data_IF_463685191734
#
_entry.id   IF_463685191734
#
_cell.length_a   1.000
_cell.length_b   1.000
_cell.length_c   1.000
_cell.angle_alpha   90.00
_cell.angle_beta   90.00
_cell.angle_gamma   90.00
#
_symmetry.space_group_name_H-M   'P 1'
#
loop_
_entity.id
_entity.type
_entity.pdbx_description
1 polymer ?
#
# COMPACT_ATOMS: atom_id res chain seq x y z
N UNK A 1 17.14 -25.60 -12.93
CA UNK A 1 16.44 -25.60 -14.02
C UNK A 1 16.22 -23.47 -14.30
N UNK A 2 16.48 -22.78 -15.30
CA UNK A 2 15.88 -21.64 -15.57
C UNK A 2 15.02 -21.27 -16.19
N UNK A 3 14.26 -20.69 -16.25
CA UNK A 3 12.12 -20.14 -15.96
C UNK A 3 12.53 -18.63 -16.50
N UNK A 4 12.09 -18.54 -17.61
CA UNK A 4 12.18 -17.28 -18.63
C UNK A 4 10.58 -16.52 -18.68
N UNK A 5 10.34 -15.90 -18.01
CA UNK A 5 8.58 -15.37 -18.35
C UNK A 5 8.31 -13.83 -18.34
N UNK A 6 7.86 -13.51 -19.08
CA UNK A 6 7.23 -11.60 -19.24
C UNK A 6 6.52 -11.04 -17.56
N UNK A 7 5.95 -12.17 -17.79
CA UNK A 7 4.81 -12.12 -16.71
C UNK A 7 4.61 -13.10 -15.73
N UNK A 8 5.24 -13.69 -14.31
CA UNK A 8 5.15 -14.90 -13.71
C UNK A 8 4.09 -14.97 -13.44
N UNK A 9 3.77 -16.33 -13.46
CA UNK A 9 2.51 -16.83 -12.85
C UNK A 9 2.59 -16.46 -11.50
N UNK A 10 0.93 -16.15 -10.88
CA UNK A 10 0.63 -16.04 -9.38
C UNK A 10 1.19 -16.70 -8.53
N UNK A 11 1.72 -18.26 -8.57
CA UNK A 11 1.92 -19.48 -7.96
C UNK A 11 3.34 -19.37 -7.44
N UNK A 12 4.22 -18.89 -9.07
CA UNK A 12 5.66 -19.28 -9.72
C UNK A 12 6.26 -17.80 -9.12
N UNK A 13 5.41 -16.48 -8.90
CA UNK A 13 5.88 -15.83 -8.48
C UNK A 13 5.79 -15.51 -6.81
N UNK A 14 4.90 -16.05 -6.32
CA UNK A 14 4.54 -16.52 -4.55
C UNK A 14 6.08 -17.61 -4.08
N UNK A 15 5.97 -18.80 -5.25
CA UNK A 15 7.42 -19.07 -4.90
C UNK A 15 8.56 -18.53 -4.74
N UNK A 16 8.87 -17.76 -5.91
CA UNK A 16 10.26 -16.79 -5.99
C UNK A 16 10.08 -15.53 -4.52
N UNK A 17 8.99 -15.12 -4.52
CA UNK A 17 9.26 -14.08 -3.10
C UNK A 17 8.81 -14.91 -1.91
N UNK A 18 8.70 -16.40 -1.70
CA UNK A 18 8.70 -17.47 -0.40
C UNK A 18 10.51 -17.54 -0.06
N UNK A 19 11.35 -17.26 -1.28
CA UNK A 19 12.61 -17.57 -1.36
C UNK A 19 13.21 -18.98 -1.55
N UNK A 20 11.95 -19.89 -2.16
CA UNK A 20 11.95 -21.56 -2.48
C UNK A 20 12.51 -21.34 -3.93
N UNK A 21 12.64 -20.15 -4.47
CA UNK A 21 13.08 -20.03 -5.76
C UNK A 21 13.77 -18.64 -6.15
N UNK A 22 14.79 -19.15 -6.61
CA UNK A 22 15.64 -17.16 -6.91
C UNK A 22 14.94 -16.79 -7.99
N UNK A 23 14.93 -15.85 -8.20
CA UNK A 23 14.61 -14.65 -9.25
C UNK A 23 15.37 -13.80 -9.22
N UNK A 24 15.38 -13.02 -10.79
CA UNK A 24 16.26 -12.14 -11.12
C UNK A 24 14.88 -11.30 -12.34
N UNK A 25 15.07 -10.15 -12.17
CA UNK A 25 14.51 -8.83 -12.90
C UNK A 25 14.96 -8.18 -14.01
N UNK A 26 14.66 -8.12 -14.81
CA UNK A 26 15.26 -7.35 -15.94
C UNK A 26 13.89 -6.09 -16.49
N UNK A 27 14.76 -4.96 -15.62
CA UNK A 27 13.55 -3.97 -16.08
C UNK A 27 14.24 -3.34 -16.96
N UNK A 28 15.49 -2.98 -17.64
CA UNK A 28 15.57 -1.85 -18.37
C UNK A 28 15.67 -2.31 -20.34
N UNK A 29 14.63 -1.43 -20.38
CA UNK A 29 14.25 -1.58 -21.65
C UNK A 29 15.39 -1.85 -22.40
N UNK A 30 15.15 -2.43 -24.25
CA UNK A 30 15.93 -2.37 -25.32
C UNK A 30 16.20 -0.73 -25.37
N UNK A 31 17.35 -0.20 -26.48
CA UNK A 31 17.58 0.89 -26.66
C UNK A 31 16.72 1.39 -27.59
N UNK A 32 15.95 2.23 -27.97
CA UNK A 32 15.38 2.75 -28.81
C UNK A 32 13.86 1.77 -28.52
N UNK A 33 12.69 1.38 -27.47
CA UNK A 33 12.13 1.24 -27.52
C UNK A 33 11.07 2.51 -26.85
N UNK A 34 10.08 2.72 -27.40
CA UNK A 34 9.03 3.84 -27.05
C UNK A 34 8.03 2.93 -26.43
N UNK A 35 7.20 3.24 -25.31
CA UNK A 35 6.38 3.03 -24.55
C UNK A 35 5.08 3.11 -25.31
N UNK A 36 4.48 1.82 -25.10
CA UNK A 36 2.59 1.94 -25.75
C UNK A 36 1.49 2.43 -24.93
N UNK A 37 1.50 3.25 -25.81
CA UNK A 37 -0.12 4.35 -25.75
C UNK A 37 -1.30 3.43 -25.99
N UNK A 38 -1.54 3.16 -24.70
CA UNK A 38 -2.63 2.34 -24.14
C UNK A 38 -3.97 3.32 -24.12
N UNK A 39 -5.26 3.27 -24.39
CA UNK A 39 -6.37 3.76 -24.29
C UNK A 39 -7.16 2.93 -24.16
N UNK A 40 -8.31 3.40 -23.31
CA UNK A 40 -9.46 3.15 -22.98
C UNK A 40 -10.70 3.59 -23.59
N UNK A 41 -11.57 2.93 -24.73
CA UNK A 41 -12.76 3.36 -25.18
C UNK A 41 -13.85 2.73 -25.22
N UNK A 42 -15.12 3.05 -25.42
CA UNK A 42 -16.53 2.58 -25.51
C UNK A 42 -16.39 1.77 -26.85
N UNK A 43 -17.23 1.15 -27.36
CA UNK A 43 -17.05 0.26 -28.81
C UNK A 43 -17.98 1.37 -29.69
N UNK A 44 -16.67 2.13 -30.18
CA UNK A 44 -17.50 2.71 -31.22
C UNK A 44 -16.64 2.63 -32.58
N UNK A 45 -18.04 3.21 -34.00
CA UNK A 45 -17.83 2.24 -35.24
C UNK A 45 -16.61 3.22 -35.60
N UNK A 46 -16.84 4.15 -35.61
CA UNK A 46 -16.19 5.78 -36.19
C UNK A 46 -14.56 5.92 -35.40
N UNK A 47 -14.72 5.33 -34.02
CA UNK A 47 -13.34 5.55 -33.47
C UNK A 47 -12.33 4.36 -33.94
N UNK A 48 -13.18 3.12 -33.81
CA UNK A 48 -12.29 1.99 -34.16
C UNK A 48 -11.53 2.22 -35.98
N UNK A 49 -12.52 2.97 -36.66
CA UNK A 49 -12.35 3.06 -38.01
C UNK A 49 -11.24 4.20 -38.26
N UNK A 50 -11.15 5.23 -37.63
CA UNK A 50 -10.15 6.41 -37.44
C UNK A 50 -9.07 5.76 -36.38
N UNK A 51 -8.56 4.54 -35.75
CA UNK A 51 -7.58 3.89 -35.38
C UNK A 51 -7.11 3.29 -36.63
N UNK A 52 -7.72 2.66 -36.78
CA UNK A 52 -7.34 2.01 -37.70
C UNK A 52 -6.44 2.39 -39.15
N UNK A 53 -7.53 3.44 -39.48
CA UNK A 53 -6.96 4.17 -40.71
C UNK A 53 -6.07 5.29 -40.81
N UNK A 54 -5.76 5.52 -39.44
CA UNK A 54 -4.15 6.11 -38.61
C UNK A 54 -3.23 5.06 -38.73
N UNK A 55 -3.41 3.90 -38.73
CA UNK A 55 -2.58 2.99 -38.88
C UNK A 55 -1.91 2.58 -40.35
N UNK A 56 -2.99 2.34 -41.22
CA UNK A 56 -2.74 2.07 -42.61
C UNK A 56 -2.08 3.26 -42.84
N UNK A 57 -2.41 4.55 -42.73
CA UNK A 57 -1.61 5.60 -43.18
C UNK A 57 -0.37 5.56 -43.47
N UNK A 58 0.55 5.10 -41.80
CA UNK A 58 1.74 5.21 -41.67
C UNK A 58 2.39 3.87 -42.30
N UNK A 59 1.85 3.06 -43.30
CA UNK A 59 2.03 1.77 -43.81
C UNK A 59 2.47 0.60 -42.80
N UNK A 60 1.63 0.97 -41.49
CA UNK A 60 1.69 0.07 -40.67
C UNK A 60 0.22 -1.07 -40.05
N UNK A 61 0.57 -2.25 -39.69
CA UNK A 61 -0.85 -3.34 -39.73
C UNK A 61 -1.56 -3.57 -38.25
N UNK A 62 -2.36 -4.22 -38.66
CA UNK A 62 -3.24 -3.58 -36.91
C UNK A 62 -4.23 -5.07 -37.04
N UNK A 63 -3.55 -5.37 -35.57
CA UNK A 63 -3.58 -6.20 -34.97
C UNK A 63 -4.98 -5.98 -34.00
N UNK A 64 -6.39 -6.96 -34.49
CA UNK A 64 -7.45 -6.81 -33.92
C UNK A 64 -8.04 -8.20 -33.20
N UNK A 65 -8.27 -7.97 -32.06
CA UNK A 65 -8.50 -9.58 -30.64
C UNK A 65 -9.89 -9.44 -30.49
N UNK A 66 -10.27 -10.42 -31.20
CA UNK A 66 -11.93 -11.00 -31.09
C UNK A 66 -11.81 -12.47 -30.47
N UNK A 67 -11.69 -12.45 -29.21
CA UNK A 67 -11.57 -13.63 -28.09
C UNK A 67 -13.15 -14.37 -28.22
N UNK A 68 -13.66 -15.02 -29.50
CA UNK A 68 -14.81 -15.75 -29.40
C UNK A 68 -15.11 -16.07 -31.30
N UNK A 69 -14.42 -17.70 -31.57
CA UNK A 69 -14.57 -17.96 -32.87
C UNK A 69 -16.00 -18.09 -33.19
N UNK A 70 -16.93 -18.35 -32.49
CA UNK A 70 -18.78 -18.35 -33.41
C UNK A 70 -19.04 -16.95 -33.44
N UNK A 71 -18.35 -15.46 -33.28
CA UNK A 71 -18.94 -14.54 -33.98
C UNK A 71 -17.53 -13.88 -34.28
N UNK A 72 -16.18 -14.57 -34.52
CA UNK A 72 -15.40 -13.90 -35.50
C UNK A 72 -15.71 -13.47 -37.43
N UNK A 73 -15.91 -14.44 -37.32
CA UNK A 73 -16.68 -14.08 -38.91
C UNK A 73 -17.49 -13.07 -39.56
N UNK A 74 -18.49 -13.17 -38.42
CA UNK A 74 -19.76 -11.32 -38.17
C UNK A 74 -18.81 -10.24 -37.69
N UNK A 75 -17.80 -10.69 -37.05
CA UNK A 75 -16.91 -9.20 -36.83
C UNK A 75 -15.80 -8.91 -37.94
N UNK A 76 -15.21 -10.18 -38.89
CA UNK A 76 -14.98 -10.05 -40.22
C UNK A 76 -15.35 -9.21 -41.30
N UNK A 77 -16.88 -9.14 -41.41
CA UNK A 77 -17.95 -8.54 -42.26
C UNK A 77 -17.83 -7.64 -41.98
N UNK A 78 -18.16 -6.95 -40.47
CA UNK A 78 -18.09 -5.72 -39.84
C UNK A 78 -16.97 -4.85 -40.12
N UNK A 79 -15.70 -5.22 -40.28
CA UNK A 79 -14.67 -4.89 -40.38
C UNK A 79 -14.47 -4.60 -41.69
N UNK A 80 -14.64 -5.18 -42.58
CA UNK A 80 -14.53 -5.14 -44.40
C UNK A 80 -15.99 -3.98 -44.49
N UNK A 81 -16.62 -4.04 -43.85
CA UNK A 81 -17.50 -2.97 -44.08
C UNK A 81 -17.31 -1.20 -44.00
N UNK A 82 -16.53 -1.62 -42.42
CA UNK A 82 -15.85 -0.30 -42.01
C UNK A 82 -14.68 0.25 -42.59
N UNK A 83 -13.99 -0.77 -43.45
CA UNK A 83 -12.88 -0.64 -44.53
C UNK A 83 -12.79 -1.17 -45.43
N UNK A 84 -13.41 -1.17 -46.75
CA UNK A 84 -13.68 -1.38 -47.53
C UNK A 84 -11.82 -1.41 -48.88
N UNK A 85 -11.10 -0.85 -48.25
CA UNK A 85 -9.67 -0.37 -49.08
C UNK A 85 -8.86 -1.54 -48.46
N UNK A 86 -9.22 -1.88 -46.56
CA UNK A 86 -8.13 -2.64 -46.18
C UNK A 86 -8.11 -4.44 -46.77
N UNK A 87 -6.76 -4.82 -46.49
CA UNK A 87 -6.63 -6.53 -46.38
C UNK A 87 -6.96 -6.73 -45.15
N UNK A 88 -8.05 -8.13 -44.93
CA UNK A 88 -8.84 -7.85 -43.99
C UNK A 88 -8.31 -9.50 -43.70
N UNK A 89 -7.67 -10.46 -42.92
CA UNK A 89 -7.47 -11.69 -42.73
C UNK A 89 -8.10 -12.18 -41.19
N UNK A 90 -8.06 -13.76 -41.39
CA UNK A 90 -8.86 -13.81 -40.22
C UNK A 90 -7.91 -15.27 -39.50
N UNK A 91 -7.67 -15.21 -38.37
CA UNK A 91 -7.20 -16.15 -37.53
C UNK A 91 -7.65 -16.99 -36.62
N UNK A 92 -8.05 -17.85 -36.06
CA UNK A 92 -8.10 -18.48 -34.87
C UNK A 92 -7.99 -20.38 -34.74
N UNK A 93 -7.60 -20.23 -33.25
CA UNK A 93 -7.03 -21.71 -32.96
C UNK A 93 -7.57 -22.82 -33.27
N UNK A 94 -9.43 -22.64 -33.72
CA UNK A 94 -9.35 -23.90 -34.62
C UNK A 94 -9.53 -24.03 -35.56
N UNK A 95 -8.90 -23.43 -36.22
CA UNK A 95 -8.28 -23.94 -37.98
C UNK A 95 -7.13 -25.07 -37.95
N UNK A 96 -6.82 -25.77 -38.81
CA UNK A 96 -5.99 -26.68 -39.45
C UNK A 96 -4.92 -25.86 -38.90
N UNK A 97 -3.28 -26.39 -38.44
CA UNK A 97 -2.57 -26.03 -37.94
C UNK A 97 -1.14 -25.20 -39.58
N UNK A 98 -1.82 -26.22 -40.90
CA UNK A 98 -1.07 -25.42 -41.94
C UNK A 98 -1.60 -24.43 -42.55
N UNK A 99 -2.94 -24.19 -42.08
CA UNK A 99 -4.07 -22.91 -42.48
C UNK A 99 -3.89 -21.82 -41.87
N UNK A 100 -3.60 -21.95 -40.49
CA UNK A 100 -3.27 -21.04 -39.75
C UNK A 100 -1.56 -20.52 -40.25
N UNK A 101 -0.76 -21.14 -40.23
CA UNK A 101 0.52 -21.03 -40.35
C UNK A 101 0.45 -20.34 -41.21
N UNK A 102 0.07 -20.64 -42.30
CA UNK A 102 -0.39 -19.62 -44.16
C UNK A 102 -0.57 -17.92 -43.87
N UNK A 103 -1.44 -17.91 -42.94
CA UNK A 103 -2.59 -16.97 -42.69
C UNK A 103 -1.17 -15.99 -42.02
N UNK A 104 -1.05 -16.88 -40.91
CA UNK A 104 0.68 -16.06 -40.08
C UNK A 104 1.75 -15.16 -40.97
N UNK A 105 2.12 -16.47 -42.06
CA UNK A 105 3.08 -15.87 -42.72
C UNK A 105 2.96 -14.63 -44.23
N UNK A 106 1.71 -14.86 -44.37
CA UNK A 106 0.53 -13.73 -45.02
C UNK A 106 1.11 -12.65 -44.34
N UNK A 107 0.50 -12.85 -43.06
CA UNK A 107 0.70 -11.11 -42.31
C UNK A 107 2.29 -11.07 -41.90
N UNK A 108 2.81 -11.64 -41.53
CA UNK A 108 4.18 -11.10 -41.54
C UNK A 108 4.84 -10.85 -42.22
N UNK A 109 4.54 -11.44 -44.09
CA UNK A 109 4.98 -10.35 -45.22
C UNK A 109 4.73 -9.64 -45.64
N UNK A 110 3.34 -8.98 -45.23
CA UNK A 110 2.88 -7.37 -45.42
C UNK A 110 1.72 -8.01 -46.85
N UNK A 111 1.09 -8.82 -46.75
CA UNK A 111 0.15 -9.74 -47.73
C UNK A 111 -1.37 -9.01 -47.52
N UNK A 112 -1.36 -9.05 -46.01
CA UNK A 112 -2.54 -8.28 -45.32
C UNK A 112 -2.51 -6.96 -44.04
N UNK A 113 -3.48 -6.43 -44.00
CA UNK A 113 -2.92 -4.89 -43.68
C UNK A 113 -3.67 -5.11 -41.77
N UNK A 114 -4.62 -6.29 -41.82
CA UNK A 114 -5.71 -6.33 -41.11
C UNK A 114 -5.11 -7.90 -40.15
N UNK A 115 -5.11 -7.97 -39.11
CA UNK A 115 -5.48 -9.78 -38.71
C UNK A 115 -6.13 -9.55 -37.43
N UNK A 116 -7.61 -9.80 -37.91
CA UNK A 116 -8.84 -10.45 -36.58
C UNK A 116 -8.57 -11.96 -35.68
N UNK A 117 -8.05 -11.76 -34.90
CA UNK A 117 -8.04 -13.16 -34.51
C UNK A 117 -8.08 -13.54 -32.96
N UNK A 118 -8.17 -14.56 -32.63
CA UNK A 118 -8.78 -14.95 -30.63
C UNK A 118 -7.01 -14.47 -30.38
N UNK A 119 -6.95 -15.22 -29.02
CA UNK A 119 -5.79 -15.35 -28.51
C UNK A 119 -4.81 -16.41 -28.62
N UNK A 120 -4.66 -17.20 -29.51
CA UNK A 120 -3.23 -17.91 -30.35
C UNK A 120 -2.30 -17.28 -30.41
N UNK A 121 -2.34 -16.10 -30.33
CA UNK A 121 -0.91 -15.47 -30.28
C UNK A 121 -0.30 -15.21 -29.09
N UNK A 122 -0.73 -15.98 -27.56
CA UNK A 122 -0.11 -16.40 -26.44
C UNK A 122 0.75 -17.16 -26.52
N UNK A 123 0.64 -18.26 -27.74
CA UNK A 123 1.74 -18.93 -28.03
C UNK A 123 2.95 -19.08 -28.79
N UNK A 124 3.67 -17.40 -28.50
CA UNK A 124 4.66 -17.05 -29.06
C UNK A 124 5.02 -16.35 -30.06
N UNK A 125 4.41 -16.16 -31.47
CA UNK A 125 4.19 -15.63 -32.73
C UNK A 125 4.48 -14.34 -32.07
N UNK A 126 5.63 -13.67 -32.57
CA UNK A 126 6.13 -12.58 -33.08
C UNK A 126 5.12 -11.65 -33.91
N UNK A 127 4.57 -10.27 -34.05
CA UNK A 127 4.03 -9.81 -34.86
C UNK A 127 5.06 -8.13 -35.19
N UNK A 128 6.28 -8.13 -35.69
CA UNK A 128 7.43 -7.04 -35.37
C UNK A 128 6.50 -5.79 -36.34
N UNK A 129 5.48 -5.62 -37.01
CA UNK A 129 5.08 -5.09 -38.19
C UNK A 129 3.90 -4.49 -37.67
N UNK A 130 3.80 -5.26 -36.10
CA UNK A 130 2.22 -4.38 -35.56
C UNK A 130 2.43 -3.13 -34.83
N UNK A 131 2.01 -2.32 -35.26
CA UNK A 131 1.80 -1.06 -34.26
C UNK A 131 1.07 -0.70 -33.42
N UNK A 132 -0.38 -1.19 -33.98
CA UNK A 132 -1.82 -1.18 -33.29
C UNK A 132 -2.16 -1.92 -33.17
N UNK A 133 -3.15 -2.53 -31.81
CA UNK A 133 -3.69 -3.38 -31.25
C UNK A 133 -5.05 -2.79 -30.46
N UNK A 134 -5.72 -3.68 -31.11
CA UNK A 134 -7.53 -3.08 -30.88
C UNK A 134 -7.83 -4.46 -30.05
N UNK A 135 -8.14 -4.39 -28.38
CA UNK A 135 -8.64 -5.65 -28.34
C UNK A 135 -10.33 -5.42 -28.26
N UNK A 136 -10.94 -6.08 -28.50
CA UNK A 136 -12.55 -6.01 -28.19
C UNK A 136 -13.10 -7.02 -27.12
N UNK A 137 -13.95 -6.40 -26.15
CA UNK A 137 -14.63 -7.08 -24.90
C UNK A 137 -13.34 -7.06 -24.13
N UNK A 138 -12.25 -5.92 -23.56
CA UNK A 138 -11.06 -6.42 -22.77
C UNK A 138 -11.30 -6.56 -21.16
N UNK A 139 -12.73 -6.47 -20.48
CA UNK A 139 -13.36 -6.82 -19.83
C UNK A 139 -13.15 -8.35 -19.74
N UNK A 140 -12.94 -8.74 -20.80
CA UNK A 140 -13.08 -10.96 -20.41
C UNK A 140 -11.38 -11.15 -20.42
N UNK A 141 -10.25 -10.08 -20.47
CA UNK A 141 -9.02 -10.29 -20.36
C UNK A 141 -8.58 -10.32 -18.68
N UNK A 142 -7.53 -10.99 -18.73
CA UNK A 142 -7.01 -10.90 -16.92
C UNK A 142 -5.87 -10.10 -17.31
N UNK A 143 -5.04 -9.73 -16.44
CA UNK A 143 -4.21 -8.16 -16.57
C UNK A 143 -2.75 -8.41 -17.19
N UNK A 144 -2.64 -9.88 -17.00
CA UNK A 144 -1.20 -10.61 -17.32
C UNK A 144 -1.33 -10.89 -19.01
N UNK A 145 -2.38 -11.37 -19.03
CA UNK A 145 -2.60 -11.71 -20.79
C UNK A 145 -2.93 -10.29 -21.47
N UNK A 146 -3.41 -8.88 -21.27
CA UNK A 146 -3.66 -7.92 -21.80
C UNK A 146 -2.03 -6.97 -21.81
N UNK A 147 -1.46 -7.15 -21.10
CA UNK A 147 -0.07 -6.95 -20.52
C UNK A 147 1.04 -7.71 -21.70
N UNK A 148 0.51 -8.95 -21.80
CA UNK A 148 1.43 -10.20 -22.56
C UNK A 148 1.03 -9.61 -24.51
N UNK A 149 -0.36 -9.52 -24.33
CA UNK A 149 -0.76 -9.08 -25.94
C UNK A 149 -0.32 -7.34 -26.12
N UNK A 150 0.01 -6.62 -25.33
CA UNK A 150 0.35 -5.64 -25.39
C UNK A 150 1.46 -5.19 -25.67
N UNK A 151 2.16 -5.94 -24.91
CA UNK A 151 4.04 -6.39 -25.24
C UNK A 151 4.42 -7.09 -26.26
N UNK A 152 3.41 -7.41 -27.17
CA UNK A 152 4.06 -7.76 -28.71
C UNK A 152 3.87 -7.16 -29.53
N UNK A 153 3.46 -5.99 -29.23
CA UNK A 153 3.06 -4.58 -30.56
C UNK A 153 4.13 -3.55 -30.03
N UNK A 154 4.41 -3.21 -31.31
CA UNK A 154 5.87 -1.85 -31.09
C UNK A 154 6.91 -2.39 -30.89
N UNK A 155 7.16 -3.32 -31.72
CA UNK A 155 8.87 -3.22 -31.69
C UNK A 155 9.83 -2.61 -32.92
N UNK A 156 9.60 -1.57 -33.60
CA UNK A 156 10.37 -0.28 -33.87
C UNK A 156 10.57 0.83 -33.44
N UNK A 157 11.02 2.09 -33.71
CA UNK A 157 11.12 3.22 -33.96
C UNK A 157 10.01 3.96 -33.40
N UNK A 158 8.84 3.61 -33.92
CA UNK A 158 7.45 4.23 -34.42
C UNK A 158 6.52 4.19 -32.56
N UNK A 159 5.77 5.01 -32.66
CA UNK A 159 4.67 5.07 -31.61
C UNK A 159 3.47 3.87 -31.71
N UNK A 160 3.48 3.02 -30.79
CA UNK A 160 2.58 1.96 -30.97
C UNK A 160 1.65 2.51 -29.52
N UNK A 161 0.10 1.61 -30.48
CA UNK A 161 -1.11 2.36 -29.41
C UNK A 161 -1.52 0.86 -29.40
N UNK A 162 -2.32 0.78 -28.50
CA UNK A 162 -3.18 0.03 -27.61
C UNK A 162 -4.61 0.23 -27.54
N UNK A 163 -5.85 -0.06 -28.48
CA UNK A 163 -6.73 0.28 -27.79
C UNK A 163 -7.69 -0.51 -27.16
N UNK A 164 -8.27 -0.31 -25.98
CA UNK A 164 -9.11 -1.28 -24.80
C UNK A 164 -10.15 -1.35 -25.04
N UNK A 165 -10.88 -1.86 -25.96
CA UNK A 165 -12.63 -1.58 -25.88
C UNK A 165 -13.43 -2.08 -24.86
N UNK A 166 -14.58 -1.59 -24.22
CA UNK A 166 -14.89 -1.84 -23.35
C UNK A 166 -16.56 -1.62 -23.25
N UNK A 167 -17.71 -2.65 -23.35
CA UNK A 167 -18.73 -2.12 -23.89
C UNK A 167 -19.28 -1.52 -22.11
N UNK A 168 -20.56 -0.43 -22.78
CA UNK A 168 -20.89 0.67 -22.02
C UNK A 168 -21.34 0.05 -20.23
N UNK A 169 -21.43 -1.00 -20.14
CA UNK A 169 -22.22 -1.88 -19.10
C UNK A 169 -21.32 -2.40 -18.17
N UNK A 170 -19.73 -2.73 -18.73
CA UNK A 170 -18.41 -3.04 -17.83
C UNK A 170 -17.45 -1.96 -17.28
N UNK A 171 -18.16 -0.90 -17.43
CA UNK A 171 -17.68 0.16 -16.78
C UNK A 171 -18.23 0.01 -15.24
N UNK A 172 -19.21 -0.73 -15.27
CA UNK A 172 -20.52 -1.10 -13.51
C UNK A 172 -18.89 -1.86 -13.15
N UNK A 173 -18.97 -3.09 -13.95
CA UNK A 173 -17.85 -3.64 -12.76
C UNK A 173 -16.59 -3.19 -12.49
N UNK A 174 -16.78 -3.35 -11.28
CA UNK A 174 -15.28 -2.44 -10.40
C UNK A 174 -14.54 -3.53 -10.52
N UNK A 175 -14.07 -4.69 -11.15
CA UNK A 175 -13.10 -5.58 -10.99
C UNK A 175 -12.02 -5.21 -12.44
N UNK A 176 -13.33 -5.15 -13.48
CA UNK A 176 -12.28 -4.73 -14.92
C UNK A 176 -11.60 -3.20 -14.67
N UNK A 177 -12.34 -2.34 -13.77
CA UNK A 177 -12.24 -1.04 -14.03
C UNK A 177 -10.49 -0.91 -13.05
N UNK A 178 -10.42 -1.81 -11.84
CA UNK A 178 -9.42 -2.03 -11.40
C UNK A 178 -8.22 -2.18 -12.25
N UNK A 179 -8.45 -3.34 -13.61
CA UNK A 179 -7.37 -4.14 -14.04
C UNK A 179 -7.04 -3.07 -14.77
N UNK A 180 -7.76 -2.50 -15.54
CA UNK A 180 -7.53 -1.48 -16.63
C UNK A 180 -6.70 -0.22 -16.11
N UNK A 181 -7.11 0.17 -14.66
CA UNK A 181 -6.73 1.44 -14.65
C UNK A 181 -5.02 0.93 -13.99
N UNK A 182 -5.23 -0.11 -13.57
CA UNK A 182 -3.66 -1.24 -13.10
C UNK A 182 -2.98 -0.56 -14.18
N UNK A 183 -3.48 -1.36 -15.83
CA UNK A 183 -2.62 -1.36 -16.63
C UNK A 183 -2.10 -0.35 -17.42
N UNK A 184 -2.67 0.83 -17.16
CA UNK A 184 -2.57 2.29 -17.78
C UNK A 184 -1.24 2.90 -16.69
N UNK A 185 -1.31 2.59 -15.48
CA UNK A 185 -0.63 3.43 -14.51
C UNK A 185 1.00 2.66 -14.34
N UNK A 186 0.79 1.11 -15.24
CA UNK A 186 1.90 0.43 -15.18
C UNK A 186 2.37 0.33 -16.93
N UNK A 187 2.55 1.75 -17.57
CA UNK A 187 2.65 1.69 -18.82
C UNK A 187 3.90 1.79 -19.27
N UNK A 188 5.15 1.91 -18.16
CA UNK A 188 6.44 1.65 -18.71
C UNK A 188 7.03 0.80 -19.16
N UNK A 189 7.46 0.69 -19.94
CA UNK A 189 8.49 -0.92 -20.34
C UNK A 189 9.15 -1.29 -18.47
N UNK A 190 9.55 -2.52 -19.09
CA UNK A 190 9.81 -2.79 -17.12
C UNK A 190 9.01 -3.56 -16.04
N UNK A 191 7.29 -2.78 -16.19
CA UNK A 191 6.40 -3.32 -15.44
C UNK A 191 5.76 -4.84 -15.41
N UNK A 192 6.27 -5.44 -15.71
CA UNK A 192 5.73 -7.12 -15.85
C UNK A 192 5.48 -7.29 -14.28
N UNK A 193 7.22 -7.47 -13.38
CA UNK A 193 6.98 -7.39 -12.56
C UNK A 193 5.63 -6.87 -11.63
N UNK A 194 5.58 -5.81 -11.72
CA UNK A 194 4.75 -4.96 -10.97
C UNK A 194 3.06 -5.25 -11.23
N UNK A 195 3.05 -5.14 -12.79
CA UNK A 195 1.91 -6.01 -12.72
C UNK A 195 1.61 -7.47 -12.25
N UNK A 196 2.56 -8.04 -12.12
CA UNK A 196 1.83 -9.62 -12.30
C UNK A 196 1.90 -9.51 -10.32
N UNK A 197 2.79 -8.60 -9.62
CA UNK A 197 1.69 -8.55 -8.20
C UNK A 197 0.82 -7.77 -8.22
N UNK A 198 0.09 -7.08 -8.87
CA UNK A 198 -1.15 -6.48 -8.78
C UNK A 198 -2.00 -7.64 -9.31
N UNK A 199 -2.17 -8.52 -10.30
CA UNK A 199 -2.54 -9.63 -10.83
C UNK A 199 -2.88 -10.26 -9.66
N UNK A 200 -2.25 -11.08 -9.06
CA UNK A 200 -1.93 -11.55 -7.77
C UNK A 200 -2.86 -10.95 -6.69
N UNK A 201 -2.77 -9.78 -6.18
CA UNK A 201 -3.59 -9.24 -5.37
C UNK A 201 -5.11 -9.26 -5.94
N UNK A 202 -5.24 -8.92 -7.10
CA UNK A 202 -6.76 -9.34 -7.78
C UNK A 202 -7.11 -10.15 -8.37
N UNK A 203 -7.06 -11.35 -8.19
CA UNK A 203 -7.13 -12.39 -8.72
C UNK A 203 -7.40 -13.58 -6.71
N UNK A 204 -6.52 -12.76 -6.19
CA UNK A 204 -6.56 -12.88 -5.12
C UNK A 204 -6.08 -14.24 -4.10
N UNK A 205 -4.61 -13.98 -3.25
CA UNK A 205 -4.58 -14.96 -2.55
C UNK A 205 -5.21 -15.03 -1.34
N UNK A 206 -6.63 -15.63 -2.05
CA UNK A 206 -7.67 -15.67 -1.29
C UNK A 206 -7.97 -16.95 -0.90
N UNK A 207 -7.63 -18.21 -1.74
CA UNK A 207 -7.51 -19.88 -1.19
C UNK A 207 -7.28 -20.14 0.10
N UNK A 208 -5.97 -19.01 0.81
CA UNK A 208 -5.83 -19.81 2.17
C UNK A 208 -6.02 -18.71 3.17
N UNK A 209 -7.11 -18.18 3.72
CA UNK A 209 -7.19 -17.48 5.02
C UNK A 209 -9.01 -17.23 4.70
N UNK A 210 -9.71 -17.82 4.25
CA UNK A 210 -11.07 -18.05 3.93
C UNK A 210 -12.31 -16.95 3.01
N UNK A 211 -13.21 -17.59 3.21
CA UNK A 211 -14.46 -16.42 2.08
C UNK A 211 -14.93 -16.02 3.21
N UNK A 212 -15.42 -14.39 2.88
CA UNK A 212 -15.87 -13.36 3.18
C UNK A 212 -15.08 -12.78 4.19
N UNK A 213 -14.51 -11.36 3.96
CA UNK A 213 -14.31 -10.06 4.37
C UNK A 213 -13.67 -9.08 2.95
N UNK A 214 -14.19 -8.08 2.77
CA UNK A 214 -13.75 -6.93 1.67
C UNK A 214 -12.39 -6.78 1.39
N UNK A 215 -12.31 -6.78 -0.22
CA UNK A 215 -10.93 -6.19 -0.56
C UNK A 215 -9.59 -5.62 -0.13
N UNK A 216 -10.26 -5.00 0.71
CA UNK A 216 -8.97 -3.75 1.68
C UNK A 216 -8.28 -5.06 2.63
N UNK A 217 -8.91 -5.84 3.15
CA UNK A 217 -8.21 -6.67 4.56
C UNK A 217 -7.55 -7.99 3.63
N UNK A 218 -7.71 -8.48 2.29
CA UNK A 218 -7.08 -9.46 1.68
C UNK A 218 -5.53 -8.78 1.08
N UNK A 219 -5.43 -7.66 0.69
CA UNK A 219 -4.26 -6.73 0.68
C UNK A 219 -3.59 -6.42 1.74
N UNK A 220 -3.94 -5.95 2.72
CA UNK A 220 -3.36 -6.16 3.91
C UNK A 220 -2.54 -7.17 4.90
N UNK A 221 -3.20 -8.72 4.85
CA UNK A 221 -3.18 -10.13 4.94
C UNK A 221 -1.87 -10.47 3.92
N UNK A 222 -1.57 -10.32 2.53
CA UNK A 222 -0.78 -10.25 1.46
C UNK A 222 0.50 -9.81 1.71
N UNK A 223 0.56 -8.99 2.81
CA UNK A 223 1.85 -8.30 2.89
C UNK A 223 2.40 -8.16 4.62
N UNK A 224 1.81 -9.01 5.45
CA UNK A 224 1.52 -9.55 6.52
C UNK A 224 2.49 -11.10 6.64
N UNK A 225 1.97 -11.86 5.61
CA UNK A 225 2.42 -13.00 5.31
C UNK A 225 3.74 -13.27 4.74
N UNK A 226 3.55 -11.98 3.24
CA UNK A 226 4.92 -11.98 3.18
C UNK A 226 6.07 -11.80 4.16
N UNK A 227 5.91 -10.75 4.91
CA UNK A 227 6.52 -10.63 6.14
C UNK A 227 6.40 -11.50 7.03
N UNK A 228 6.26 -12.44 7.53
CA UNK A 228 6.23 -13.46 8.25
C UNK A 228 6.96 -14.55 7.59
N UNK A 229 7.04 -15.08 6.46
CA UNK A 229 7.35 -15.97 5.27
C UNK A 229 9.13 -15.55 5.70
N UNK A 230 8.85 -13.69 5.03
CA UNK A 230 10.39 -13.58 5.08
C UNK A 230 10.96 -13.83 6.26
N UNK A 231 10.27 -13.87 7.26
CA UNK A 231 11.29 -13.69 8.85
C UNK A 231 11.35 -15.27 8.82
N UNK A 232 10.43 -16.47 8.55
CA UNK A 232 10.68 -17.83 8.79
C UNK A 232 11.98 -18.38 7.93
N UNK A 233 11.85 -17.95 6.43
CA UNK A 233 13.25 -18.04 5.72
C UNK A 233 14.68 -17.76 6.16
N UNK A 234 14.78 -16.61 6.25
CA UNK A 234 15.43 -16.19 7.15
C UNK A 234 16.10 -16.88 8.45
N UNK A 235 15.48 -16.91 9.34
CA UNK A 235 15.28 -18.50 10.34
C UNK A 235 15.86 -19.38 9.96
N UNK A 236 15.35 -20.34 8.75
CA UNK A 236 15.71 -21.49 8.41
C UNK A 236 16.99 -21.17 7.48
N UNK A 237 17.64 -19.73 7.05
CA UNK A 237 18.92 -19.40 6.30
C UNK A 237 19.97 -19.38 7.51
N UNK A 238 19.78 -19.38 8.53
CA UNK A 238 20.90 -19.12 9.91
C UNK A 238 20.66 -17.61 9.53
N UNK A 239 20.74 -16.76 9.38
CA UNK A 239 20.56 -15.29 9.36
C UNK A 239 19.75 -14.68 11.06
N UNK A 240 20.52 -14.02 11.26
CA UNK A 240 20.14 -13.97 12.76
C UNK A 240 18.79 -12.78 12.72
N UNK A 241 18.10 -12.98 12.42
CA UNK A 241 16.37 -12.94 12.93
C UNK A 241 16.41 -12.15 14.33
N UNK A 242 16.79 -10.52 14.45
CA UNK A 242 17.11 -9.78 15.54
C UNK A 242 15.80 -10.34 16.31
N UNK A 243 16.05 -10.78 18.14
CA UNK A 243 15.38 -11.59 18.80
C UNK A 243 14.38 -9.99 19.17
N UNK A 244 13.00 -10.11 18.48
CA UNK A 244 12.12 -9.18 18.62
C UNK A 244 11.93 -9.59 20.24
N UNK A 245 12.08 -8.73 21.12
CA UNK A 245 11.65 -8.20 22.51
C UNK A 245 10.19 -7.49 22.37
N UNK A 246 9.21 -8.56 22.63
CA UNK A 246 7.86 -7.39 22.31
C UNK A 246 7.46 -6.92 23.58
N UNK A 247 7.48 -5.52 23.64
CA UNK A 247 7.75 -4.79 24.63
C UNK A 247 6.40 -4.16 24.98
N UNK A 248 5.84 -4.06 25.65
CA UNK A 248 4.12 -3.46 26.20
C UNK A 248 4.56 -1.69 26.61
N UNK A 249 3.84 -1.23 26.08
CA UNK A 249 3.74 0.00 26.43
C UNK A 249 3.02 0.66 26.65
N UNK A 250 2.76 0.97 28.39
CA UNK A 250 1.10 1.49 28.24
C UNK A 250 0.95 2.47 29.16
N UNK A 251 0.84 3.53 28.49
CA UNK A 251 0.97 5.58 29.18
C UNK A 251 -0.30 5.66 29.21
N UNK A 252 -0.65 5.55 30.57
CA UNK A 252 -2.12 6.58 30.99
C UNK A 252 -2.25 7.76 30.11
N UNK A 253 -1.63 8.62 30.20
CA UNK A 253 -1.96 9.98 29.56
C UNK A 253 -1.97 10.56 27.89
N UNK A 254 -1.34 9.14 26.85
CA UNK A 254 -1.80 8.89 25.78
C UNK A 254 -2.94 8.01 25.73
N UNK A 255 -3.96 8.56 24.41
CA UNK A 255 -4.80 8.13 23.35
C UNK A 255 -4.22 7.75 22.38
N UNK A 256 -4.28 6.32 21.90
CA UNK A 256 -3.91 5.42 21.16
C UNK A 256 -4.92 5.02 20.15
N UNK A 257 -6.10 5.59 20.33
CA UNK A 257 -7.07 5.36 18.99
C UNK A 257 -7.62 6.48 19.55
N UNK A 258 -8.53 6.91 18.14
CA UNK A 258 -9.53 8.12 18.24
C UNK A 258 -10.82 7.94 18.93
N UNK A 259 -11.00 8.57 20.25
CA UNK A 259 -12.21 8.95 20.79
C UNK A 259 -11.62 8.96 22.21
N UNK A 260 -10.29 7.88 22.58
CA UNK A 260 -9.77 7.58 23.90
C UNK A 260 -9.29 9.29 24.61
N UNK A 261 -9.80 10.19 23.47
CA UNK A 261 -9.05 11.74 24.43
C UNK A 261 -9.84 11.87 25.75
N UNK A 262 -9.33 11.97 26.90
CA UNK A 262 -9.53 13.07 27.95
C UNK A 262 -8.75 14.36 28.22
N UNK A 263 -9.77 15.23 28.46
CA UNK A 263 -9.37 16.70 28.84
C UNK A 263 -8.75 16.34 30.37
N UNK A 264 -7.68 17.31 30.94
CA UNK A 264 -7.72 17.22 32.05
C UNK A 264 -8.74 17.57 32.72
N UNK A 265 -9.65 17.70 33.77
CA UNK A 265 -10.46 17.99 34.65
C UNK A 265 -9.77 19.13 35.63
N UNK A 266 -10.09 20.47 35.12
CA UNK A 266 -9.39 21.87 35.83
C UNK A 266 -10.28 21.50 37.19
N UNK A 267 -9.35 21.21 38.41
CA UNK A 267 -9.72 21.53 39.48
C UNK A 267 -10.32 22.95 39.81
N UNK A 268 -11.50 23.26 40.26
CA UNK A 268 -12.19 24.59 40.55
C UNK A 268 -11.11 25.22 41.06
N UNK A 269 -10.42 26.98 40.27
CA UNK A 269 -9.95 27.43 41.02
C UNK A 269 -10.18 28.04 42.52
N UNK A 270 -10.17 27.52 43.32
CA UNK A 270 -10.34 28.32 45.15
C UNK A 270 -10.72 29.67 44.26
N UNK A 271 -12.07 30.45 44.50
CA UNK A 271 -12.02 31.84 44.09
C UNK A 271 -11.14 32.19 44.96
N UNK A 272 -10.54 33.41 44.50
CA UNK A 272 -9.68 34.58 44.99
C UNK A 272 -11.10 34.89 46.62
N UNK A 273 -10.24 35.31 47.68
CA UNK A 273 -11.24 35.35 48.61
C UNK A 273 -11.66 37.07 48.11
N UNK A 274 -12.96 37.53 47.98
CA UNK A 274 -13.50 38.67 47.72
C UNK A 274 -12.68 39.90 48.09
N UNK A 275 -12.17 40.66 47.87
CA UNK A 275 -11.54 42.08 48.16
C UNK A 275 -12.98 42.78 48.58
N UNK A 276 -13.17 43.07 49.81
CA UNK A 276 -14.31 43.80 50.31
C UNK A 276 -12.88 45.04 50.89
N UNK A 277 -13.20 46.27 50.02
CA UNK A 277 -12.60 47.61 51.00
C UNK A 277 -13.77 47.62 52.36
N UNK A 278 -13.04 47.50 53.11
CA UNK A 278 -13.61 47.78 54.24
C UNK A 278 -12.93 48.88 54.55
N UNK A 279 -13.93 49.97 54.64
CA UNK A 279 -13.36 51.59 55.30
C UNK A 279 -13.72 51.21 56.69
N UNK A 280 -12.63 51.44 57.69
CA UNK A 280 -12.60 51.04 58.67
C UNK A 280 -13.23 52.64 59.85
N UNK A 281 -14.05 52.39 60.67
CA UNK A 281 -13.99 53.57 62.19
C UNK A 281 -13.47 52.54 62.69
N UNK A 282 -11.95 53.36 63.47
CA UNK A 282 -11.60 52.71 64.76
C UNK A 282 -12.52 52.32 66.13
N UNK A 283 -12.20 50.92 66.55
CA UNK A 283 -13.02 50.59 67.66
C UNK A 283 -13.35 49.50 68.35
N UNK A 284 -13.02 47.87 68.32
CA UNK A 284 -12.59 47.51 69.25
C UNK A 284 -11.68 46.28 68.89
N UNK A 285 -10.95 46.03 69.63
CA UNK A 285 -10.14 44.98 70.05
C UNK A 285 -10.72 43.66 70.22
N UNK A 286 -10.73 42.64 69.40
CA UNK A 286 -10.95 41.73 69.76
C UNK A 286 -9.83 40.31 68.97
N UNK A 287 -8.60 39.97 70.24
CA UNK A 287 -7.86 38.89 70.34
C UNK A 287 -8.53 37.42 69.77
N UNK A 288 -7.91 37.43 68.68
CA UNK A 288 -8.38 36.00 67.93
C UNK A 288 -6.98 34.33 67.91
N UNK A 289 -7.36 33.82 68.74
CA UNK A 289 -6.01 33.14 69.24
C UNK A 289 -6.05 32.52 67.67
N UNK A 290 -4.28 32.02 67.59
CA UNK A 290 -4.07 31.03 66.52
C UNK A 290 -4.04 29.60 67.12
N UNK A 291 -5.49 28.97 65.81
CA UNK A 291 -5.33 27.79 65.76
C UNK A 291 -3.99 27.50 64.54
N UNK A 292 -3.43 26.60 65.37
CA UNK A 292 -2.48 25.61 64.98
C UNK A 292 -2.79 24.79 63.55
N UNK A 293 -3.12 25.16 62.57
CA UNK A 293 -3.56 24.59 61.22
C UNK A 293 -2.26 23.37 61.17
N UNK A 294 -2.54 22.05 61.61
CA UNK A 294 -2.40 20.70 62.12
C UNK A 294 -2.12 20.45 60.37
N UNK A 295 -0.94 20.38 59.61
CA UNK A 295 -0.57 19.88 58.05
C UNK A 295 -1.37 18.97 57.78
N UNK A 296 -2.47 18.60 57.30
CA UNK A 296 -3.09 17.30 57.19
C UNK A 296 -2.56 17.30 55.76
N UNK A 297 -2.01 15.75 56.05
CA UNK A 297 -1.30 14.83 55.46
C UNK A 297 -2.05 14.56 53.75
N UNK A 298 -2.16 15.32 52.76
CA UNK A 298 -2.64 15.19 51.37
C UNK A 298 -1.94 13.94 51.04
N UNK A 299 -2.26 12.49 51.18
CA UNK A 299 -2.08 11.50 50.64
C UNK A 299 -2.05 11.53 49.41
N UNK A 300 -1.46 10.64 48.29
CA UNK A 300 -1.17 9.82 47.13
C UNK A 300 -2.18 10.02 46.20
N UNK A 301 -3.14 10.71 45.69
CA UNK A 301 -4.56 11.46 45.06
C UNK A 301 -3.57 11.87 43.59
N UNK A 302 -3.42 10.31 42.80
CA UNK A 302 -3.04 10.34 40.93
C UNK A 302 -3.52 11.97 40.41
N UNK A 303 -2.77 12.80 40.10
CA UNK A 303 -3.20 13.75 39.05
C UNK A 303 -3.68 13.49 37.92
N UNK A 304 -4.88 13.99 37.41
CA UNK A 304 -5.51 13.83 36.13
C UNK A 304 -4.77 14.88 35.11
N UNK A 305 -3.56 14.44 33.98
CA UNK A 305 -3.29 15.42 33.02
C UNK A 305 -4.16 15.07 32.05
N UNK A 306 -4.86 14.29 31.94
CA UNK A 306 -5.86 14.15 30.47
C UNK A 306 -5.09 12.94 29.55
N UNK A 307 -5.83 12.69 28.19
CA UNK A 307 -5.13 11.84 27.39
C UNK A 307 -4.75 12.67 26.07
N UNK A 308 -3.83 12.80 25.74
CA UNK A 308 -3.33 12.94 24.25
C UNK A 308 -3.69 12.82 23.56
N UNK A 309 -3.50 12.88 22.29
CA UNK A 309 -3.85 11.87 21.02
C UNK A 309 -2.00 11.74 20.71
N UNK A 310 -2.33 10.05 20.36
CA UNK A 310 -1.18 9.63 19.89
C UNK A 310 -1.21 8.56 18.74
N UNK A 311 -1.74 8.94 17.70
CA UNK A 311 -2.01 8.12 16.55
C UNK A 311 -2.03 8.81 15.18
N UNK A 312 -2.53 8.15 13.97
CA UNK A 312 -2.16 8.92 12.78
C UNK A 312 -3.53 9.38 12.25
N UNK A 313 -3.93 10.61 12.74
CA UNK A 313 -5.01 11.07 12.24
C UNK A 313 -5.73 10.95 10.79
N UNK A 314 -7.04 11.36 10.46
CA UNK A 314 -8.02 10.67 9.47
C UNK A 314 -7.83 12.12 8.63
N UNK A 315 -7.16 13.69 8.92
CA UNK A 315 -6.78 14.74 8.11
C UNK A 315 -5.12 14.96 7.53
N UNK A 316 -4.06 13.82 7.98
CA UNK A 316 -3.22 14.10 7.60
C UNK A 316 -2.77 12.77 6.70
N UNK A 317 -4.01 11.59 7.42
CA UNK A 317 -3.58 10.56 6.12
C UNK A 317 -5.27 10.09 5.77
N UNK A 318 -5.21 10.81 4.93
CA UNK A 318 -6.71 10.45 4.26
C UNK A 318 -7.35 8.80 3.83
N UNK A 319 -5.80 8.49 3.54
CA UNK A 319 -6.62 7.05 2.75
C UNK A 319 -6.38 5.50 4.47
N UNK A 320 -7.42 5.18 4.38
CA UNK A 320 -7.15 3.81 5.34
C UNK A 320 -6.17 3.42 5.15
N UNK A 321 -5.84 2.40 3.90
CA UNK A 321 -5.24 1.82 3.48
C UNK A 321 -3.47 1.67 4.31
N UNK A 322 -2.87 3.36 3.81
CA UNK A 322 -1.94 3.98 3.98
C UNK A 322 -1.72 3.67 5.54
N UNK A 323 -2.88 4.53 6.52
CA UNK A 323 -2.46 4.25 7.73
C UNK A 323 -2.32 3.11 8.32
N UNK A 324 -2.97 2.04 7.74
CA UNK A 324 -2.96 0.46 7.84
C UNK A 324 -1.62 -0.13 7.79
N UNK A 325 -0.67 0.36 6.72
CA UNK A 325 0.47 0.13 6.59
C UNK A 325 1.71 0.63 7.13
N UNK A 326 1.28 2.05 7.61
CA UNK A 326 1.90 2.16 8.43
C UNK A 326 2.48 2.08 10.46
N UNK A 327 0.75 1.86 10.58
CA UNK A 327 0.40 1.21 12.03
C UNK A 327 1.80 -0.07 11.82
N UNK A 328 1.26 -0.96 10.88
CA UNK A 328 1.91 -2.27 11.28
C UNK A 328 3.85 -2.31 10.15
N UNK A 329 3.93 -0.73 9.84
CA UNK A 329 4.98 -0.85 9.83
C UNK A 329 6.25 -0.13 10.83
N UNK A 330 4.94 0.79 11.98
CA UNK A 330 5.45 0.58 13.07
C UNK A 330 5.35 -0.09 14.32
N UNK A 331 4.68 -1.13 14.05
CA UNK A 331 4.45 -2.02 15.10
C UNK A 331 5.48 -3.24 14.65
N UNK A 332 6.23 -3.30 13.60
CA UNK A 332 7.57 -4.24 13.40
C UNK A 332 9.02 -3.75 13.42
N UNK A 333 8.78 -1.84 13.53
CA UNK A 333 10.33 -1.39 13.95
C UNK A 333 10.99 -2.18 14.73
N UNK A 334 12.59 -2.59 14.21
CA UNK A 334 13.17 -3.31 15.37
C UNK A 334 14.42 -2.64 15.56
N UNK A 335 14.57 -1.41 15.21
CA UNK A 335 15.79 -0.62 14.78
C UNK A 335 15.21 0.80 14.88
N UNK A 336 16.56 1.90 15.68
CA UNK A 336 16.35 3.31 15.76
C UNK A 336 16.52 3.74 14.38
N UNK A 337 17.26 3.16 13.12
CA UNK A 337 17.64 3.24 11.44
C UNK A 337 15.75 3.41 11.07
N UNK A 338 15.26 1.93 11.26
CA UNK A 338 14.13 2.00 10.09
C UNK A 338 12.86 3.05 10.99
N UNK A 339 13.30 3.50 12.50
CA UNK A 339 12.38 4.38 12.88
C UNK A 339 12.50 5.71 12.16
N UNK A 340 13.76 6.61 11.94
CA UNK A 340 14.57 7.56 11.46
C UNK A 340 13.43 7.25 9.87
N UNK A 341 14.22 6.45 8.65
CA UNK A 341 13.61 6.29 7.69
C UNK A 341 11.81 5.98 7.26
N UNK A 342 11.24 5.88 8.53
CA UNK A 342 9.50 5.77 8.38
C UNK A 342 9.27 7.27 8.69
N UNK A 343 10.25 7.87 9.56
CA UNK A 343 10.28 9.35 9.81
C UNK A 343 10.04 10.04 8.55
N UNK A 344 10.84 10.05 7.38
CA UNK A 344 11.18 10.59 6.78
C UNK A 344 9.91 10.39 5.50
N UNK A 345 9.81 9.06 5.39
CA UNK A 345 8.74 8.70 4.47
C UNK A 345 7.13 8.81 4.94
N UNK A 346 7.16 9.36 6.13
CA UNK A 346 5.79 10.12 6.36
C UNK A 346 5.92 11.41 5.96
N UNK A 347 6.86 12.39 5.95
CA UNK A 347 7.28 13.44 6.34
C UNK A 347 7.16 13.94 4.42
N UNK A 348 7.99 13.28 3.89
CA UNK A 348 8.40 13.15 1.72
C UNK A 348 6.48 12.77 1.54
N UNK A 349 6.13 12.21 2.11
CA UNK A 349 4.70 11.56 1.17
C UNK A 349 3.84 12.25 2.10
N UNK A 350 3.51 12.82 3.21
CA UNK A 350 2.38 13.45 3.57
C UNK A 350 2.55 14.82 4.47
N UNK A 351 3.80 15.44 4.19
CA UNK A 351 4.03 16.97 4.11
C UNK A 351 4.42 16.69 6.24
N UNK A 352 4.17 17.81 6.36
CA UNK A 352 4.77 18.52 7.75
C UNK A 352 4.30 17.18 8.80
N UNK A 353 4.57 16.83 9.92
CA UNK A 353 4.54 15.63 10.74
C UNK A 353 3.84 16.30 11.88
N UNK A 354 2.04 15.85 11.93
CA UNK A 354 1.57 16.45 13.29
C UNK A 354 1.82 15.87 14.40
N UNK A 355 1.44 16.74 15.71
CA UNK A 355 1.73 17.05 16.82
C UNK A 355 1.23 15.36 17.53
N UNK A 356 -0.13 15.00 17.09
CA UNK A 356 -0.04 12.98 16.99
C UNK A 356 0.92 12.40 16.58
N UNK A 357 1.15 12.35 15.55
CA UNK A 357 1.72 11.19 14.76
C UNK A 357 3.47 11.39 15.31
N UNK A 358 4.02 13.12 16.01
CA UNK A 358 5.09 12.97 16.49
C UNK A 358 4.78 12.00 17.70
N UNK A 359 3.98 11.93 18.42
CA UNK A 359 4.13 11.26 19.82
C UNK A 359 3.72 9.95 19.76
N UNK A 360 3.46 9.28 18.38
CA UNK A 360 3.04 8.13 18.11
C UNK A 360 4.92 7.89 17.79
N UNK A 361 5.45 8.59 16.93
CA UNK A 361 6.80 7.77 16.67
C UNK A 361 7.32 7.85 18.03
N UNK A 362 7.60 9.07 19.12
CA UNK A 362 8.62 8.80 19.82
C UNK A 362 7.85 7.09 20.79
N UNK A 363 6.78 7.31 21.06
CA UNK A 363 6.33 5.69 21.94
C UNK A 363 6.78 4.70 21.08
N UNK A 364 7.05 4.68 19.75
CA UNK A 364 7.74 3.37 19.23
C UNK A 364 9.13 3.60 19.47
N UNK A 365 9.63 4.82 19.27
CA UNK A 365 11.23 5.21 19.93
C UNK A 365 11.39 4.67 21.32
N UNK A 366 10.54 4.62 22.47
CA UNK A 366 10.81 4.00 23.44
C UNK A 366 10.51 2.56 23.73
N UNK A 367 9.66 1.81 22.19
CA UNK A 367 9.50 0.25 22.53
C UNK A 367 11.07 0.04 21.97
N UNK A 368 11.58 0.56 20.92
CA UNK A 368 13.06 0.35 20.39
C UNK A 368 14.08 0.48 21.24
N UNK A 369 14.66 1.41 22.42
CA UNK A 369 15.08 1.72 22.97
C UNK A 369 14.93 0.28 24.66
N UNK A 370 13.70 0.05 24.60
CA UNK A 370 13.34 -0.46 25.30
C UNK A 370 13.56 -2.18 25.51
N UNK A 371 13.64 -2.48 23.90
CA UNK A 371 13.76 -3.77 23.31
C UNK A 371 15.54 -3.70 23.63
N UNK A 372 15.90 -2.89 22.68
CA UNK A 372 17.94 -3.25 22.81
C UNK A 372 18.12 -3.25 24.37
N UNK A 373 17.59 -2.50 25.71
CA UNK A 373 17.55 -2.44 26.91
C UNK A 373 17.31 -4.29 27.76
N UNK A 374 16.52 -5.05 27.08
CA UNK A 374 16.14 -5.99 27.16
C UNK A 374 14.65 -6.59 28.40
N UNK A 375 14.01 -4.53 28.11
CA UNK A 375 13.21 -3.95 28.76
C UNK A 375 11.75 -4.82 28.02
N UNK A 376 11.12 -5.84 28.81
CA UNK A 376 9.75 -6.13 28.45
C UNK A 376 8.30 -5.43 28.75
N UNK A 377 8.54 -4.50 29.57
CA UNK A 377 7.32 -3.54 29.84
C UNK A 377 7.45 -2.39 30.25
N UNK A 378 6.95 -1.38 29.92
CA UNK A 378 7.04 0.13 30.10
C UNK A 378 6.07 0.72 30.68
N UNK A 379 5.38 1.13 31.67
CA UNK A 379 3.50 1.00 31.99
C UNK A 379 4.11 2.63 32.95
N UNK A 380 2.72 3.31 32.64
CA UNK A 380 3.34 4.64 33.26
C UNK A 380 1.66 4.86 33.88
N UNK A 381 1.48 5.23 35.40
CA UNK A 381 0.32 5.36 36.08
C UNK A 381 0.31 6.72 36.83
N UNK A 382 -0.31 7.52 36.94
CA UNK A 382 0.22 8.69 37.79
C UNK A 382 1.03 8.75 37.65
N UNK A 383 1.95 9.22 38.21
CA UNK A 383 3.17 9.52 38.55
C UNK A 383 4.29 8.82 38.64
N UNK A 384 3.86 7.46 38.79
CA UNK A 384 4.73 6.59 38.96
C UNK A 384 5.18 5.58 37.44
N UNK A 385 6.34 5.77 37.18
CA UNK A 385 7.08 4.71 36.14
C UNK A 385 7.59 3.20 36.21
N UNK A 386 6.62 2.22 35.64
CA UNK A 386 7.04 0.83 36.10
C UNK A 386 8.09 0.02 34.93
N UNK A 387 8.72 -0.35 34.89
CA UNK A 387 9.71 -1.41 34.10
C UNK A 387 9.67 -3.04 34.40
N UNK A 388 9.32 -3.42 33.49
CA UNK A 388 9.76 -4.97 33.48
C UNK A 388 10.16 -5.31 32.63
N UNK A 389 11.22 -6.17 33.04
CA UNK A 389 12.48 -7.17 32.30
C UNK A 389 12.40 -8.72 32.87
N UNK A 390 12.15 -9.18 31.97
CA UNK A 390 11.88 -10.73 32.24
C UNK A 390 10.34 -10.91 33.18
N UNK A 391 9.18 -10.59 33.14
CA UNK A 391 8.52 -10.82 34.06
C UNK A 391 8.86 -10.17 35.43
N UNK A 392 9.94 -9.63 35.74
CA UNK A 392 10.18 -8.49 37.19
C UNK A 392 10.18 -7.09 36.96
N UNK A 393 9.60 -6.33 37.99
CA UNK A 393 9.36 -5.21 37.91
C UNK A 393 11.19 -4.48 38.65
N UNK A 394 11.57 -3.77 37.88
CA UNK A 394 12.75 -3.27 38.09
C UNK A 394 12.64 -1.79 38.69
N UNK A 395 13.26 -1.90 40.19
CA UNK A 395 12.86 -0.62 41.10
C UNK A 395 14.43 0.22 40.86
N UNK A 396 14.37 1.22 40.79
CA UNK A 396 15.69 2.25 40.65
C UNK A 396 15.80 2.29 42.13
N UNK A 397 17.07 2.08 43.11
CA UNK A 397 17.24 2.55 44.66
C UNK A 397 15.99 2.32 45.36
N UNK A 398 15.18 1.09 45.28
CA UNK A 398 14.45 0.81 46.00
C UNK A 398 12.29 1.06 45.62
N UNK A 399 12.40 2.29 44.83
CA UNK A 399 10.99 2.82 44.52
C UNK A 399 10.76 3.00 43.08
N UNK A 400 9.67 3.25 42.82
CA UNK A 400 9.83 3.78 41.57
C UNK A 400 9.84 4.89 40.94
N UNK A 401 10.60 5.08 39.69
CA UNK A 401 10.76 6.24 39.34
C UNK A 401 9.63 7.41 39.12
N UNK A 402 9.64 8.49 39.34
CA UNK A 402 8.20 9.31 39.14
C UNK A 402 9.19 10.52 38.07
N UNK A 403 7.45 10.81 37.13
CA UNK A 403 7.57 11.70 36.48
C UNK A 403 7.78 12.96 37.39
N UNK A 404 9.01 13.86 36.87
CA UNK A 404 9.04 15.72 37.31
C UNK A 404 8.50 16.09 36.70
N UNK A 405 8.37 16.04 35.15
CA UNK A 405 7.24 16.93 34.02
C UNK A 405 6.02 16.73 34.06
N UNK A 406 5.10 18.24 33.74
CA UNK A 406 3.88 17.88 34.20
C UNK A 406 3.18 17.54 32.58
N UNK A 407 3.81 17.78 31.53
CA UNK A 407 3.23 18.22 30.44
C UNK A 407 3.00 16.23 29.76
N UNK A 408 2.18 16.08 28.94
CA UNK A 408 2.23 14.48 27.85
C UNK A 408 3.61 14.62 27.29
N UNK A 409 4.38 15.13 26.95
CA UNK A 409 5.77 15.38 25.93
C UNK A 409 6.74 15.38 26.35
N UNK A 410 6.43 15.99 27.90
CA UNK A 410 7.79 15.91 29.14
C UNK A 410 7.92 14.85 29.36
N UNK A 411 6.81 14.03 29.92
CA UNK A 411 6.85 12.75 30.01
C UNK A 411 7.63 11.62 29.72
N UNK A 412 7.06 11.82 28.19
CA UNK A 412 7.66 11.04 27.17
C UNK A 412 9.22 11.05 26.57
N UNK A 413 9.48 12.34 27.07
CA UNK A 413 11.33 12.85 27.36
C UNK A 413 11.71 11.82 28.43
N UNK A 414 11.71 12.47 29.31
CA UNK A 414 11.63 11.60 30.82
C UNK A 414 11.45 9.44 30.17
N UNK A 415 10.77 9.47 29.57
CA UNK A 415 11.19 8.10 29.88
C UNK A 415 12.46 7.61 28.96
N UNK A 416 12.30 8.68 27.78
CA UNK A 416 13.24 7.76 26.90
C UNK A 416 15.11 8.23 27.66
N UNK A 417 15.06 9.48 28.19
CA UNK A 417 16.21 9.35 29.28
C UNK A 417 16.50 8.27 29.74
N UNK A 418 15.46 8.19 30.77
CA UNK A 418 15.76 6.63 31.57
C UNK A 418 16.10 5.45 30.82
N UNK A 419 15.00 5.50 29.84
CA UNK A 419 15.32 4.00 29.12
C UNK A 419 17.02 4.67 28.35
N UNK A 420 17.53 5.33 28.38
CA UNK A 420 18.92 5.64 27.89
C UNK A 420 19.95 5.37 29.24
N UNK A 421 19.48 5.32 30.29
CA UNK A 421 20.66 5.37 31.19
C UNK A 421 20.99 4.24 32.08
N UNK A 422 19.61 3.35 31.85
CA UNK A 422 19.55 1.74 31.76
C UNK A 422 20.77 1.19 30.93
#
# INVERSE_FOLDING_TARGET
VLTLTATPIPRTLHMALTGARDMSTIETPPQDRLPIETTVIEFDEKTVRDAIQRELNRGGQVFFLHNRVTTIETMADRLRKLIPKARLIVGHGQMASGTLEKVMTRFVNGDADILLSTTIIESGVDIPNANTIIVDRADRFGLSELYQLRGRVGRYKHQAYAYLILPRHAALLADARKRISALKQYSKLGSGFKIAMRDLEIRGAGNLLGAQQSGHITAVGFELYCQLLKQSVKRLKGEAVGRRVEVRVTLDFLAMNPGEEKRAERAPRKAAPPQFEVTVPREVVHEVEEEEETPTETADEARDIGRVPAYLPFNHIPEMRQRIILYRKLAGLSDATELAALREEIRDRFGPIPKPVERLLRVAELKVLAAAKSVTGVEAKGDKIMLTRNGKLITLGGKFPRFAKRSPDGRLGELRTLLKAL
#
